data_IF_246686600674
#
_entry.id   IF_246686600674
#
_cell.length_a   1.000
_cell.length_b   1.000
_cell.length_c   1.000
_cell.angle_alpha   90.00
_cell.angle_beta   90.00
_cell.angle_gamma   90.00
#
_symmetry.space_group_name_H-M   'P 1'
#
loop_
_entity.id
_entity.type
_entity.pdbx_description
1 polymer ?
#
# COMPACT_ATOMS: atom_id res chain seq x y z
N UNK A 1 -13.28 -11.93 2.07
CA UNK A 1 -12.33 -12.57 2.13
C UNK A 1 -12.02 -13.84 2.74
N UNK A 2 -13.20 -14.07 3.94
CA UNK A 2 -13.29 -15.45 4.31
C UNK A 2 -14.23 -16.38 3.43
N UNK A 3 -14.71 -15.35 2.28
CA UNK A 3 -16.07 -15.82 1.47
C UNK A 3 -15.89 -16.68 0.76
N UNK A 4 -14.38 -17.18 0.52
CA UNK A 4 -14.08 -18.14 -0.13
C UNK A 4 -13.12 -19.25 0.60
N UNK A 5 -13.69 -19.29 2.14
CA UNK A 5 -12.61 -20.07 2.92
C UNK A 5 -13.45 -21.65 3.35
N UNK A 6 -13.15 -22.28 2.71
CA UNK A 6 -13.49 -23.96 2.75
C UNK A 6 -14.01 -24.63 4.01
N UNK A 7 -12.37 -24.21 4.83
CA UNK A 7 -12.30 -24.60 6.25
C UNK A 7 -11.58 -23.78 6.72
N UNK A 8 -12.77 -23.03 7.86
CA UNK A 8 -12.64 -22.13 8.75
C UNK A 8 -11.32 -21.82 9.57
N UNK A 9 -11.22 -23.39 10.24
CA UNK A 9 -10.03 -23.22 11.66
C UNK A 9 -9.20 -22.97 10.24
N UNK A 10 -8.27 -23.57 9.44
CA UNK A 10 -7.62 -23.71 8.27
C UNK A 10 -7.26 -22.22 8.21
N UNK A 11 -8.32 -21.54 7.77
CA UNK A 11 -7.98 -20.32 7.28
C UNK A 11 -7.45 -19.37 8.54
N UNK A 12 -8.15 -19.21 9.88
CA UNK A 12 -7.85 -18.59 11.11
C UNK A 12 -6.44 -19.01 11.41
N UNK A 13 -5.94 -20.18 11.98
CA UNK A 13 -4.77 -20.69 11.82
C UNK A 13 -3.51 -20.26 10.60
N UNK A 14 -3.61 -20.08 9.55
CA UNK A 14 -2.73 -19.49 8.46
C UNK A 14 -3.09 -17.77 8.71
N UNK A 15 -4.20 -17.34 8.35
CA UNK A 15 -4.36 -15.80 8.30
C UNK A 15 -3.45 -15.03 9.34
N UNK A 16 -4.22 -15.68 10.28
CA UNK A 16 -3.84 -15.07 11.71
C UNK A 16 -2.23 -14.22 11.84
N UNK A 17 -1.29 -15.71 11.26
CA UNK A 17 -0.03 -15.39 11.09
C UNK A 17 0.49 -13.95 10.27
N UNK A 18 -0.10 -13.70 9.69
CA UNK A 18 -0.02 -12.57 8.71
C UNK A 18 -0.98 -11.10 8.73
N UNK A 19 -2.35 -11.84 9.45
CA UNK A 19 -2.95 -10.13 9.34
C UNK A 19 -2.24 -9.28 10.62
N UNK A 20 -2.15 -7.92 10.90
CA UNK A 20 -1.96 -7.33 11.87
C UNK A 20 -2.96 -7.09 12.53
N UNK A 21 -3.00 -7.87 13.88
CA UNK A 21 -4.16 -7.48 15.03
C UNK A 21 -4.88 -5.90 14.93
N UNK A 22 -4.09 -4.87 14.82
CA UNK A 22 -4.57 -3.59 14.55
C UNK A 22 -4.43 -2.97 13.14
N UNK A 23 -5.21 -2.51 12.66
CA UNK A 23 -4.87 -1.38 11.49
C UNK A 23 -4.30 -0.96 11.51
N UNK A 24 -2.87 -1.41 10.30
CA UNK A 24 -1.72 -0.26 10.67
C UNK A 24 -1.68 0.90 10.67
N UNK A 25 -1.82 2.32 10.39
CA UNK A 25 -2.43 3.30 10.11
C UNK A 25 -3.24 3.54 11.00
N UNK A 26 -4.07 3.13 12.14
CA UNK A 26 -4.98 3.70 13.45
C UNK A 26 -3.90 3.71 14.54
N UNK A 27 -3.72 5.35 14.73
CA UNK A 27 -4.95 6.31 14.60
C UNK A 27 -4.20 7.44 13.70
N UNK A 28 -2.72 6.95 13.18
CA UNK A 28 -2.28 7.85 12.22
C UNK A 28 -2.95 8.45 11.09
N UNK A 29 -3.07 9.61 11.23
CA UNK A 29 -3.48 10.21 9.67
C UNK A 29 -2.37 11.29 8.99
N UNK A 30 -2.92 11.06 7.72
CA UNK A 30 -1.13 12.06 6.70
C UNK A 30 -2.24 13.20 6.35
N UNK A 31 -1.28 14.26 6.48
CA UNK A 31 -2.14 15.61 6.02
C UNK A 31 -1.97 15.28 4.34
N UNK A 32 -0.95 15.37 4.11
CA UNK A 32 -0.90 15.29 2.52
C UNK A 32 -0.21 13.76 2.07
N UNK A 33 -0.70 13.07 0.65
CA UNK A 33 -0.45 12.15 0.00
C UNK A 33 -0.38 12.41 -1.28
N UNK A 34 0.33 11.72 -1.75
CA UNK A 34 0.68 11.25 -3.28
C UNK A 34 0.05 9.85 -3.49
N UNK A 35 -0.42 9.84 -4.41
CA UNK A 35 -1.03 8.77 -4.98
C UNK A 35 -0.24 8.54 -6.39
N UNK A 36 0.58 7.71 -7.08
CA UNK A 36 1.18 7.64 -8.43
C UNK A 36 1.17 6.29 -8.85
N UNK A 37 0.48 6.68 -9.93
CA UNK A 37 -0.09 5.58 -10.69
C UNK A 37 1.38 5.27 -11.75
N UNK A 38 1.19 3.84 -12.46
CA UNK A 38 2.22 3.40 -13.81
C UNK A 38 2.49 3.98 -14.85
N UNK A 39 1.63 4.88 -15.12
CA UNK A 39 1.82 5.60 -16.55
C UNK A 39 3.58 5.79 -16.79
N UNK A 40 3.47 6.02 -18.39
CA UNK A 40 4.85 5.89 -18.87
C UNK A 40 5.22 7.50 -19.11
N UNK A 41 4.10 8.01 -19.04
CA UNK A 41 4.26 9.74 -19.20
C UNK A 41 5.08 10.59 -17.87
N UNK A 42 5.16 9.73 -16.88
CA UNK A 42 5.87 9.80 -16.11
C UNK A 42 7.51 9.90 -15.65
N UNK A 43 7.98 9.08 -16.73
CA UNK A 43 9.04 9.04 -17.70
C UNK A 43 9.68 10.66 -17.90
N UNK A 44 8.78 11.12 -18.64
CA UNK A 44 8.80 12.91 -19.35
C UNK A 44 8.63 13.67 -17.72
N UNK A 45 9.01 13.49 -17.08
CA UNK A 45 8.51 14.37 -15.91
C UNK A 45 9.70 14.49 -15.05
N UNK A 46 9.51 15.14 -14.26
CA UNK A 46 10.63 15.44 -12.81
C UNK A 46 10.49 15.88 -11.59
N UNK A 47 9.00 14.71 -11.06
CA UNK A 47 8.20 14.97 -10.21
C UNK A 47 8.44 14.26 -8.78
N UNK A 48 9.96 13.64 -8.85
CA UNK A 48 10.23 12.82 -7.61
C UNK A 48 10.25 13.77 -6.26
N UNK A 49 10.55 14.69 -6.36
CA UNK A 49 10.96 16.37 -5.09
C UNK A 49 9.86 16.70 -4.81
N UNK A 50 8.37 16.75 -6.11
CA UNK A 50 7.60 17.14 -5.26
C UNK A 50 6.34 15.88 -4.95
N UNK A 51 6.49 14.81 -5.34
CA UNK A 51 6.35 13.67 -4.56
C UNK A 51 6.42 13.33 -3.24
N UNK A 52 7.55 13.27 -3.28
CA UNK A 52 8.38 13.19 -1.98
C UNK A 52 8.01 13.93 -0.99
N UNK A 53 7.47 15.44 -0.92
CA UNK A 53 7.52 15.79 -0.26
C UNK A 53 6.17 15.78 0.21
N UNK A 54 4.85 14.60 0.18
CA UNK A 54 4.00 14.52 1.02
C UNK A 54 4.56 13.41 2.15
N UNK A 55 3.59 13.40 3.04
CA UNK A 55 3.56 12.46 4.27
C UNK A 55 3.43 10.80 4.00
N UNK A 56 2.68 10.62 3.24
CA UNK A 56 2.61 9.32 2.48
C UNK A 56 2.42 8.89 1.04
N UNK A 57 3.55 8.43 -0.02
CA UNK A 57 3.20 8.09 -1.35
C UNK A 57 2.87 6.64 -1.44
N UNK A 58 1.71 6.25 -2.08
CA UNK A 58 1.10 5.07 -2.94
C UNK A 58 1.14 4.96 -3.85
N UNK A 59 1.95 3.78 -4.01
CA UNK A 59 2.48 2.93 -5.43
C UNK A 59 1.70 1.78 -5.97
N UNK A 60 1.22 1.60 -7.14
CA UNK A 60 0.57 0.60 -7.45
C UNK A 60 1.42 -0.85 -7.69
N UNK A 61 1.25 -2.04 -7.42
CA UNK A 61 1.80 -3.20 -8.10
C UNK A 61 3.48 -3.16 -7.92
N UNK A 62 3.75 -2.87 -7.30
CA UNK A 62 5.15 -3.07 -6.93
C UNK A 62 6.29 -2.05 -8.01
N UNK A 63 5.46 -0.97 -8.35
CA UNK A 63 6.16 -0.32 -9.17
C UNK A 63 7.57 0.31 -8.71
N UNK A 64 8.64 -0.03 -9.59
CA UNK A 64 10.38 0.41 -9.35
C UNK A 64 10.30 2.02 -9.34
N UNK A 65 11.42 2.24 -8.07
CA UNK A 65 11.79 3.29 -7.96
C UNK A 65 13.24 3.41 -7.66
N UNK A 66 13.93 4.53 -8.13
CA UNK A 66 15.09 4.70 -8.17
C UNK A 66 15.70 5.11 -6.77
N UNK A 67 16.94 4.41 -6.08
CA UNK A 67 16.90 4.83 -4.82
C UNK A 67 17.54 6.22 -4.87
#
# INVERSE_FOLDING_TARGET
GADKCYNRTLCEEHLELVLPSKPPFFPRQFRTCAVVGNSGDLLKTEFGQEIDAHDAVIRDNEAPVNE
#
